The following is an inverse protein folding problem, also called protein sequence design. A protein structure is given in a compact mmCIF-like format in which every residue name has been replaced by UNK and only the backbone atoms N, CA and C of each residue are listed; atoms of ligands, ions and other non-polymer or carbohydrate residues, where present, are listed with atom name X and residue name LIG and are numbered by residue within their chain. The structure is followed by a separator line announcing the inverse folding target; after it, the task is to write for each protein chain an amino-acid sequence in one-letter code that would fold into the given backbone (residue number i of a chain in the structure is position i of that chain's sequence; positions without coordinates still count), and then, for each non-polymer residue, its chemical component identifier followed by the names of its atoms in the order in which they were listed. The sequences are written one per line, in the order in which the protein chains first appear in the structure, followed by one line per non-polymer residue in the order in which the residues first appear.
data_IF_848963420907
#
_entry.id   IF_848963420907
#
_cell.length_a   1.000
_cell.length_b   1.000
_cell.length_c   1.000
_cell.angle_alpha   90.00
_cell.angle_beta   90.00
_cell.angle_gamma   90.00
#
_symmetry.space_group_name_H-M   'P 1'
#
loop_
_entity.id
_entity.type
_entity.pdbx_description
1 polymer ?
#
# COMPACT_ATOMS: atom_id res chain seq x y z
N UNK A 1 -14.89 7.19 2.58
CA UNK A 1 -14.06 6.55 2.11
C UNK A 1 -12.92 5.45 1.14
N UNK A 2 -12.89 5.11 0.16
CA UNK A 2 -12.65 3.75 -0.74
C UNK A 2 -11.23 3.33 -0.03
N UNK A 3 -10.32 4.04 0.01
CA UNK A 3 -8.93 2.96 -0.03
C UNK A 3 -7.92 4.28 0.82
N UNK A 4 -7.37 3.79 1.42
CA UNK A 4 -6.10 4.94 2.16
C UNK A 4 -5.13 4.21 2.33
N UNK A 5 -4.03 4.98 2.49
CA UNK A 5 -2.76 4.32 2.04
C UNK A 5 -1.95 4.83 3.30
N UNK A 6 -1.19 4.48 3.94
CA UNK A 6 -0.51 5.76 4.92
C UNK A 6 1.11 4.57 5.37
N UNK A 7 2.06 5.62 5.27
CA UNK A 7 3.44 5.31 5.66
C UNK A 7 3.20 5.61 7.36
N UNK A 8 2.95 4.97 8.22
CA UNK A 8 3.14 4.95 9.76
C UNK A 8 4.54 5.35 10.20
N UNK A 9 5.20 5.19 9.42
CA UNK A 9 6.78 5.21 9.72
C UNK A 9 7.10 4.84 11.47
N UNK A 10 6.18 3.59 11.98
CA UNK A 10 6.43 2.89 13.18
C UNK A 10 5.02 3.01 14.08
N UNK A 11 4.60 1.94 14.88
CA UNK A 11 4.14 1.82 15.73
C UNK A 11 3.97 1.93 17.05
N UNK A 12 4.94 2.34 17.59
CA UNK A 12 5.65 2.44 18.82
C UNK A 12 4.45 3.26 19.76
N UNK A 13 4.30 4.31 19.63
CA UNK A 13 3.18 4.59 20.51
C UNK A 13 1.76 4.19 20.24
N UNK A 14 0.88 4.54 21.73
CA UNK A 14 -0.19 3.80 22.03
C UNK A 14 -1.35 4.75 21.81
N UNK A 15 -1.41 5.82 21.71
CA UNK A 15 -1.94 6.41 20.94
C UNK A 15 -2.17 5.98 19.50
N UNK A 16 -1.23 6.45 18.64
CA UNK A 16 -1.08 5.52 17.64
C UNK A 16 -1.59 4.35 16.57
N UNK A 17 -1.42 3.56 17.68
CA UNK A 17 -2.18 2.15 17.38
C UNK A 17 -3.31 2.68 17.91
N UNK A 18 -3.92 3.26 18.97
CA UNK A 18 -5.19 3.48 18.78
C UNK A 18 -6.34 3.73 17.94
N UNK A 19 -5.36 4.97 17.55
CA UNK A 19 -6.09 5.12 15.61
C UNK A 19 -6.36 4.47 14.56
N UNK A 20 -5.03 3.65 14.74
CA UNK A 20 -4.51 2.68 13.46
C UNK A 20 -5.63 1.49 13.91
N UNK A 21 -6.61 1.25 15.26
CA UNK A 21 -6.89 -0.03 15.69
C UNK A 21 -8.86 0.48 15.83
N UNK A 22 -8.95 1.55 15.58
CA UNK A 22 -10.41 2.64 15.56
C UNK A 22 -10.46 2.28 13.81
N UNK A 23 -9.35 2.66 13.30
CA UNK A 23 -9.76 2.43 11.45
C UNK A 23 -9.70 1.28 11.10
N UNK A 24 -9.28 -0.15 11.79
CA UNK A 24 -8.93 -1.01 11.60
C UNK A 24 -10.80 -2.16 11.88
N UNK A 25 -11.72 -1.40 13.13
CA UNK A 25 -12.57 -1.96 13.87
C UNK A 25 -13.78 -1.88 12.49
N UNK A 26 -13.53 -1.38 10.82
CA UNK A 26 -14.87 -1.57 10.30
C UNK A 26 -14.00 -1.94 8.69
N UNK A 27 -12.79 -2.09 8.95
CA UNK A 27 -12.11 -1.68 7.14
C UNK A 27 -10.85 -3.10 7.32
N UNK A 28 -10.84 -3.44 6.34
CA UNK A 28 -9.71 -4.71 6.44
C UNK A 28 -8.33 -3.77 6.21
N UNK A 29 -7.40 -4.82 6.23
CA UNK A 29 -5.82 -4.31 6.12
C UNK A 29 -4.72 -4.47 5.72
N UNK A 30 -3.83 -4.01 5.42
CA UNK A 30 -2.69 -5.10 4.78
C UNK A 30 -1.07 -4.07 5.39
N UNK A 31 -0.57 -4.74 5.76
CA UNK A 31 0.53 -4.71 6.45
C UNK A 31 1.79 -5.37 5.83
N UNK A 32 3.14 -4.52 5.51
CA UNK A 32 4.23 -4.99 4.84
C UNK A 32 5.34 -3.73 5.51
N UNK A 33 6.55 -5.16 5.30
CA UNK A 33 7.56 -4.73 6.06
C UNK A 33 7.87 -5.36 7.04
N UNK A 34 9.49 -5.68 7.51
CA UNK A 34 10.11 -6.29 9.05
C UNK A 34 10.01 -4.96 9.69
N UNK A 35 9.59 -4.01 9.73
CA UNK A 35 8.74 -3.08 10.97
C UNK A 35 7.51 -2.60 10.72
N UNK A 36 6.75 -2.64 9.94
CA UNK A 36 5.45 -2.34 9.45
C UNK A 36 5.25 -0.62 9.27
N UNK A 37 5.91 -0.35 8.11
CA UNK A 37 6.02 0.99 8.32
C UNK A 37 4.89 1.16 6.90
N UNK A 38 4.46 0.64 6.16
CA UNK A 38 3.22 0.41 5.14
C UNK A 38 1.51 -0.19 5.60
N UNK A 39 1.10 0.96 5.69
CA UNK A 39 -0.57 0.56 6.01
C UNK A 39 -1.46 0.78 4.49
N UNK A 40 -2.14 -0.22 3.93
CA UNK A 40 -3.05 -0.04 3.05
C UNK A 40 -4.80 -0.28 3.74
N UNK A 41 -5.27 0.31 3.66
CA UNK A 41 -6.78 0.21 4.54
C UNK A 41 -7.60 0.55 3.45
N UNK A 42 -8.77 -0.62 3.41
CA UNK A 42 -9.91 -0.33 2.21
C UNK A 42 -10.86 -0.92 2.81
N UNK A 43 -12.17 -0.49 2.13
CA UNK A 43 -13.67 -0.62 2.47
C UNK A 43 -14.44 -1.60 1.63
N UNK A 44 -14.74 -3.02 2.63
CA UNK A 44 -14.97 -4.26 1.80
C UNK A 44 -16.05 -3.88 0.96
N UNK A 45 -16.76 -3.09 1.58
CA UNK A 45 -18.00 -2.74 0.61
C UNK A 45 -17.91 -1.92 -0.52
N UNK A 46 -17.00 -1.11 -0.73
CA UNK A 46 -16.65 -0.93 -2.10
C UNK A 46 -15.08 -1.53 -2.62
N UNK A 47 -15.04 -1.88 -2.41
CA UNK A 47 -13.78 -2.70 -2.96
C UNK A 47 -13.20 -3.87 -2.52
N UNK A 48 -12.68 -4.92 -3.65
CA UNK A 48 -12.82 -6.20 -3.62
C UNK A 48 -10.95 -5.92 -3.99
N UNK A 49 -10.16 -6.39 -3.02
CA UNK A 49 -9.20 -6.57 -3.27
C UNK A 49 -8.55 -8.22 -4.06
N UNK A 50 -7.95 -8.38 -4.72
CA UNK A 50 -7.94 -9.44 -5.67
C UNK A 50 -5.97 -9.55 -5.34
N UNK A 51 -5.02 -8.99 -5.50
CA UNK A 51 -3.86 -9.53 -5.53
C UNK A 51 -2.91 -8.38 -4.39
N UNK A 52 -2.29 -8.91 -4.07
CA UNK A 52 -1.17 -8.06 -2.94
C UNK A 52 0.21 -8.55 -3.02
N UNK A 53 1.36 -7.82 -3.75
CA UNK A 53 2.92 -8.15 -3.56
C UNK A 53 3.59 -7.54 -2.64
N UNK A 54 4.27 -7.59 -2.15
CA UNK A 54 5.19 -6.63 -1.17
C UNK A 54 7.06 -6.84 -1.65
N UNK A 55 7.51 -6.29 -1.48
CA UNK A 55 9.34 -6.19 -1.66
C UNK A 55 9.58 -5.16 -0.35
N UNK A 56 10.95 -4.83 0.11
CA UNK A 56 11.18 -3.93 0.81
C UNK A 56 10.81 -2.86 1.44
N UNK A 57 10.58 -2.46 0.08
CA UNK A 57 10.33 -0.65 -0.03
C UNK A 57 8.74 -0.18 -0.55
N UNK A 58 8.27 -1.48 -0.76
CA UNK A 58 6.94 -1.00 -1.78
C UNK A 58 5.86 -2.81 -1.57
N UNK A 59 4.41 -2.18 -1.59
CA UNK A 59 3.60 -2.83 -1.11
C UNK A 59 2.51 -2.28 -2.05
N UNK A 60 2.44 -3.38 -3.91
CA UNK A 60 1.65 -3.53 -4.43
C UNK A 60 0.33 -3.77 -4.32
N UNK A 61 -1.14 -2.74 -4.15
CA UNK A 61 -2.35 -3.97 -4.19
C UNK A 61 -2.83 -3.78 -5.41
N UNK A 62 -3.68 -4.84 -5.94
CA UNK A 62 -4.12 -4.59 -7.35
C UNK A 62 -5.48 -5.16 -6.84
N UNK A 63 -6.85 -4.36 -7.03
CA UNK A 63 -7.90 -4.86 -6.72
C UNK A 63 -9.32 -3.95 -7.69
N UNK A 64 -10.38 -4.29 -7.16
CA UNK A 64 -11.68 -3.69 -8.55
C UNK A 64 -12.88 -2.86 -7.20
N UNK A 65 -13.25 -2.19 -7.78
CA UNK A 65 -14.22 -1.38 -7.57
C UNK A 65 -15.59 -2.30 -7.81
N UNK A 66 -16.43 -2.10 -6.08
CA UNK A 66 -17.64 -3.35 -6.75
C UNK A 66 -18.47 -2.31 -7.54
N UNK A 67 -18.80 -0.76 -7.58
CA UNK A 67 -19.42 -0.20 -8.09
C UNK A 67 -19.50 -0.18 -9.55
N UNK A 68 -18.22 0.35 -10.09
CA UNK A 68 -17.93 0.48 -11.21
C UNK A 68 -17.47 -0.71 -12.51
N UNK A 69 -16.48 -1.84 -11.10
CA UNK A 69 -16.57 -3.08 -11.77
C UNK A 69 -14.97 -2.72 -12.54
N UNK A 70 -13.98 -1.41 -12.20
CA UNK A 70 -13.34 -0.95 -12.91
C UNK A 70 -11.96 -1.55 -11.93
N UNK A 71 -10.44 -2.17 -12.24
CA UNK A 71 -9.87 -2.35 -11.79
C UNK A 71 -8.73 -1.35 -11.80
N UNK A 72 -7.94 -1.73 -11.01
CA UNK A 72 -6.92 -0.43 -10.04
C UNK A 72 -5.86 -1.43 -9.20
N UNK A 73 -4.29 -0.84 -9.84
CA UNK A 73 -3.15 -0.85 -8.90
C UNK A 73 -2.72 0.19 -8.42
N UNK A 74 -2.62 0.07 -6.73
CA UNK A 74 -1.72 0.95 -6.31
C UNK A 74 -0.42 0.38 -5.54
N UNK A 75 0.10 1.38 -5.69
CA UNK A 75 1.70 1.33 -5.11
C UNK A 75 2.10 2.10 -3.72
N UNK A 76 2.31 1.09 -2.74
CA UNK A 76 2.59 2.64 -1.97
C UNK A 76 3.88 2.07 -1.27
N UNK A 77 4.48 2.79 -1.50
CA UNK A 77 6.04 3.40 -1.77
C UNK A 77 6.72 3.90 -0.43
N UNK A 78 7.76 3.19 0.08
CA UNK A 78 8.39 3.79 1.43
C UNK A 78 9.82 4.34 1.17
N UNK A 79 10.25 5.15 -0.06
CA UNK A 79 11.36 5.97 -0.27
C UNK A 79 12.62 5.32 0.31
N UNK A 80 13.71 4.83 0.31
CA UNK A 80 14.95 4.76 1.29
C UNK A 80 15.69 5.95 0.88
N UNK A 81 16.22 6.33 2.31
CA UNK A 81 17.01 7.60 2.11
C UNK A 81 18.12 7.88 1.61
N UNK A 82 18.79 6.09 1.30
CA UNK A 82 20.31 5.78 0.62
C UNK A 82 19.91 6.18 -0.81
N UNK A 83 20.89 6.60 -1.71
CA UNK A 83 20.55 7.05 -3.17
C UNK A 83 20.73 5.91 -4.15
N UNK A 84 21.84 5.03 -3.52
CA UNK A 84 21.90 3.04 -4.21
C UNK A 84 20.47 2.48 -3.93
N UNK A 85 20.33 2.96 -3.15
CA UNK A 85 18.75 2.16 -2.74
C UNK A 85 17.41 2.15 -3.20
N UNK A 86 17.59 3.69 -3.33
CA UNK A 86 16.35 4.90 -4.33
C UNK A 86 16.22 4.35 -5.61
N UNK A 87 17.55 4.48 -6.39
CA UNK A 87 17.54 3.80 -7.66
C UNK A 87 16.96 2.00 -7.90
N UNK A 88 17.58 1.69 -7.13
CA UNK A 88 17.18 -0.08 -6.80
C UNK A 88 15.64 -0.48 -6.55
N UNK A 89 15.01 0.86 -5.72
CA UNK A 89 13.68 0.91 -5.60
C UNK A 89 12.74 1.57 -7.08
N UNK A 90 13.63 2.37 -7.69
CA UNK A 90 12.75 2.42 -9.17
C UNK A 90 12.88 1.49 -10.50
N UNK A 91 13.87 0.83 -9.99
CA UNK A 91 13.74 -0.69 -10.76
C UNK A 91 12.99 -1.41 -10.45
N UNK A 92 12.84 -2.15 -9.46
CA UNK A 92 11.81 -2.85 -8.10
C UNK A 92 10.41 -2.15 -8.79
N UNK A 93 10.22 -1.15 -8.00
CA UNK A 93 8.82 -0.31 -8.75
C UNK A 93 8.57 -0.95 -9.94
N UNK A 94 9.52 -0.56 -11.06
CA UNK A 94 8.86 -0.38 -12.53
C UNK A 94 9.13 -1.65 -13.33
N UNK A 95 9.69 -2.49 -12.18
CA UNK A 95 9.28 -4.63 -12.76
C UNK A 95 8.24 -5.28 -11.98
N UNK A 96 7.84 -4.90 -10.37
CA UNK A 96 6.84 -5.28 -10.05
C UNK A 96 5.45 -5.04 -10.39
N UNK A 97 5.72 -3.87 -11.24
CA UNK A 97 3.94 -3.54 -11.36
C UNK A 97 4.05 -4.10 -13.35
N UNK A 98 4.84 -4.71 -13.84
CA UNK A 98 4.78 -5.14 -15.19
C UNK A 98 3.96 -6.56 -15.52
N UNK A 99 2.90 -6.72 -14.82
CA UNK A 99 2.37 -8.21 -14.79
C UNK A 99 1.00 -8.01 -15.29
N UNK A 100 0.68 -7.21 -16.05
CA UNK A 100 -0.33 -6.65 -17.02
C UNK A 100 -1.39 -5.37 -16.76
N UNK A 101 -1.17 -5.01 -15.59
CA UNK A 101 -1.43 -3.32 -15.59
C UNK A 101 -0.80 -2.31 -15.44
N UNK A 102 -1.04 -1.20 -16.47
CA UNK A 102 -0.28 0.10 -15.71
C UNK A 102 0.02 0.50 -14.48
N UNK A 103 0.88 0.52 -13.33
CA UNK A 103 0.97 1.48 -12.19
C UNK A 103 1.23 2.79 -12.82
N UNK A 104 -0.07 3.56 -11.76
CA UNK A 104 0.32 4.84 -11.31
C UNK A 104 0.58 5.57 -10.49
N UNK A 105 2.25 5.65 -10.77
CA UNK A 105 2.80 6.35 -9.33
C UNK A 105 2.40 7.82 -9.51
N UNK A 106 1.23 8.00 -8.21
CA UNK A 106 1.15 9.69 -7.84
C UNK A 106 2.43 10.29 -6.52
N UNK A 107 2.64 11.48 -6.87
CA UNK A 107 3.76 11.60 -6.24
C UNK A 107 5.42 12.06 -6.52
N UNK A 108 5.69 12.59 -7.26
CA UNK A 108 7.09 12.73 -7.12
C UNK A 108 6.76 14.53 -6.67
#
# INVERSE_FOLDING_TARGET
MKIVSWNIRGLGGLEKRKEVLCLMSSLFVLRLGRRGGLLTIWDPSEVVMRSTKSRDHVLWCHGRFLKTGEDFSVANVYAPCDDIAKQQLFIDAYTGGRDGEGVHLWGL
#
